data_IF_933173091491
#
_entry.id   IF_933173091491
#
_cell.length_a   1.000
_cell.length_b   1.000
_cell.length_c   1.000
_cell.angle_alpha   90.00
_cell.angle_beta   90.00
_cell.angle_gamma   90.00
#
_symmetry.space_group_name_H-M   'P 1'
#
loop_
_entity.id
_entity.type
_entity.pdbx_description
1 polymer ?
#
# COMPACT_ATOMS: atom_id res chain seq x y z
N UNK A 1 19.74 48.62 3.51
CA UNK A 1 19.19 49.96 3.26
C UNK A 1 17.61 49.41 3.40
N UNK A 2 16.97 49.21 4.60
CA UNK A 2 16.23 50.04 5.29
C UNK A 2 14.92 50.30 4.12
N UNK A 3 13.68 49.96 3.99
CA UNK A 3 12.42 50.47 5.67
C UNK A 3 11.33 49.49 5.37
N UNK A 4 11.01 49.13 6.93
CA UNK A 4 9.88 48.93 7.52
C UNK A 4 8.79 50.17 7.15
N UNK A 5 7.34 49.70 6.99
CA UNK A 5 6.13 50.48 7.49
C UNK A 5 5.28 49.11 8.07
N UNK A 6 4.33 49.36 8.77
CA UNK A 6 3.91 49.21 9.81
C UNK A 6 2.60 49.91 9.32
N UNK A 7 1.24 48.98 9.92
CA UNK A 7 -0.08 50.10 10.70
C UNK A 7 -1.22 48.89 10.14
N UNK A 8 -1.88 48.73 10.81
CA UNK A 8 -2.33 49.27 12.11
C UNK A 8 -4.00 48.56 12.94
N UNK A 9 -4.37 48.45 14.11
CA UNK A 9 -5.45 47.90 14.29
C UNK A 9 -6.47 48.96 14.06
N UNK A 10 -7.87 48.30 14.03
CA UNK A 10 -9.16 49.07 14.72
C UNK A 10 -9.87 47.99 15.23
N UNK A 11 -10.28 48.03 16.06
CA UNK A 11 -11.13 47.72 16.57
C UNK A 11 -12.83 48.34 16.32
N UNK A 12 -13.84 47.76 16.35
CA UNK A 12 -15.12 48.58 16.92
C UNK A 12 -16.39 47.30 16.82
N UNK A 13 -16.94 46.96 17.89
CA UNK A 13 -17.64 47.16 18.93
C UNK A 13 -19.57 47.23 18.16
N UNK A 14 -19.86 45.59 18.86
CA UNK A 14 -21.44 45.84 19.55
C UNK A 14 -22.14 46.41 18.53
N UNK A 15 -23.26 45.60 18.32
CA UNK A 15 -24.36 46.12 18.50
C UNK A 15 -25.41 44.51 18.88
N UNK A 16 -25.75 44.49 20.46
CA UNK A 16 -27.12 43.77 20.46
C UNK A 16 -28.21 44.35 20.28
N UNK A 17 -28.96 43.04 19.24
CA UNK A 17 -30.69 43.22 19.57
C UNK A 17 -31.19 42.35 20.45
N UNK A 18 -31.71 42.88 21.51
CA UNK A 18 -32.75 41.65 22.42
C UNK A 18 -34.10 41.76 21.48
N UNK A 19 -34.47 40.16 20.79
CA UNK A 19 -35.67 40.32 20.02
C UNK A 19 -36.53 38.70 21.30
N UNK A 20 -37.06 39.26 22.46
CA UNK A 20 -37.91 38.21 23.28
C UNK A 20 -39.39 37.61 21.96
N UNK A 21 -39.47 36.57 21.50
CA UNK A 21 -40.38 35.73 21.42
C UNK A 21 -40.62 34.85 22.61
N UNK A 22 -42.04 35.28 23.09
CA UNK A 22 -43.20 34.45 23.69
C UNK A 22 -43.26 33.28 23.27
N UNK A 23 -43.34 32.16 23.70
CA UNK A 23 -43.84 30.69 23.26
C UNK A 23 -45.03 30.53 24.60
N UNK A 24 -46.02 29.91 23.63
CA UNK A 24 -46.81 29.42 24.60
C UNK A 24 -46.95 28.64 25.65
N UNK A 25 -46.91 28.38 26.44
CA UNK A 25 -46.70 26.64 27.10
C UNK A 25 -47.97 25.84 26.97
N UNK A 26 -47.57 24.57 27.36
CA UNK A 26 -48.81 23.49 27.36
C UNK A 26 -49.24 22.81 26.33
N UNK A 27 -48.39 21.77 25.55
CA UNK A 27 -49.30 20.36 25.93
C UNK A 27 -48.26 19.16 26.17
N UNK A 28 -48.70 18.44 26.62
CA UNK A 28 -48.79 17.21 27.73
C UNK A 28 -47.95 16.65 26.41
N UNK A 29 -46.02 16.09 27.02
CA UNK A 29 -45.60 14.99 26.85
C UNK A 29 -45.70 13.29 26.62
N UNK A 30 -46.75 13.05 25.21
CA UNK A 30 -46.39 11.60 25.54
C UNK A 30 -45.56 10.96 25.64
N UNK A 31 -45.44 10.16 26.30
CA UNK A 31 -44.25 9.44 26.86
C UNK A 31 -44.29 8.15 25.94
N UNK A 32 -44.21 7.83 24.62
CA UNK A 32 -44.02 7.11 24.17
C UNK A 32 -42.80 6.01 24.66
N UNK A 33 -42.47 5.61 25.48
CA UNK A 33 -41.76 4.19 25.73
C UNK A 33 -41.56 3.66 24.74
N UNK A 34 -40.41 3.67 23.99
CA UNK A 34 -40.71 2.59 22.94
C UNK A 34 -39.90 1.69 23.51
N UNK A 35 -40.86 0.36 23.99
CA UNK A 35 -40.30 -0.82 24.91
C UNK A 35 -39.80 -1.69 23.73
N UNK A 36 -38.37 -1.84 23.31
CA UNK A 36 -37.81 -2.44 22.33
C UNK A 36 -37.36 -3.94 23.02
N UNK A 37 -37.87 -5.34 21.91
CA UNK A 37 -38.52 -6.36 22.10
C UNK A 37 -37.10 -6.93 23.20
N UNK A 38 -37.42 -8.15 24.13
CA UNK A 38 -36.60 -8.53 24.75
C UNK A 38 -35.33 -9.29 23.93
N UNK A 39 -35.41 -9.51 23.00
CA UNK A 39 -34.27 -10.33 21.83
C UNK A 39 -33.24 -9.10 21.56
N UNK A 40 -33.90 -7.83 21.59
CA UNK A 40 -32.89 -6.53 20.79
C UNK A 40 -32.07 -6.08 22.34
N UNK A 41 -32.64 -6.53 23.46
CA UNK A 41 -31.64 -5.93 24.71
C UNK A 41 -30.35 -6.65 24.58
N UNK A 42 -30.21 -8.04 24.13
CA UNK A 42 -28.98 -8.88 24.71
C UNK A 42 -28.09 -8.73 23.50
N UNK A 43 -28.55 -8.21 22.12
CA UNK A 43 -27.80 -7.87 20.88
C UNK A 43 -26.86 -6.54 20.75
N UNK A 44 -27.76 -5.86 21.12
CA UNK A 44 -26.83 -4.29 21.64
C UNK A 44 -25.73 -3.58 22.03
N UNK A 45 -25.35 -4.98 23.55
CA UNK A 45 -24.12 -4.56 24.18
C UNK A 45 -23.26 -5.72 23.21
N UNK A 46 -23.60 -6.54 22.83
CA UNK A 46 -22.75 -7.52 21.59
C UNK A 46 -22.07 -6.29 20.41
N UNK A 47 -22.95 -5.61 19.64
CA UNK A 47 -22.42 -4.68 18.88
C UNK A 47 -21.62 -3.33 19.55
N UNK A 48 -21.73 -2.89 20.29
CA UNK A 48 -20.82 -2.16 20.81
C UNK A 48 -19.72 -2.84 21.12
N UNK A 49 -19.59 -3.77 21.57
CA UNK A 49 -18.26 -4.29 21.97
C UNK A 49 -17.44 -5.03 20.54
N UNK A 50 -18.28 -5.45 19.50
CA UNK A 50 -17.68 -5.36 18.78
C UNK A 50 -17.05 -4.10 17.67
N UNK A 51 -17.79 -2.50 17.78
CA UNK A 51 -17.46 -1.72 17.59
C UNK A 51 -15.88 -1.27 17.99
N UNK A 52 -16.07 -1.50 19.21
CA UNK A 52 -15.14 -1.27 19.84
C UNK A 52 -14.10 -1.54 19.72
N UNK A 53 -13.87 -3.24 19.61
CA UNK A 53 -12.99 -3.93 19.12
C UNK A 53 -12.30 -3.44 18.20
N UNK A 54 -13.03 -3.13 16.74
CA UNK A 54 -12.60 -2.54 15.55
C UNK A 54 -11.48 -1.21 15.76
N UNK A 55 -12.31 -0.41 16.40
CA UNK A 55 -11.64 0.77 16.54
C UNK A 55 -9.83 0.62 17.44
N UNK A 56 -10.14 -0.30 18.11
CA UNK A 56 -8.72 -0.48 19.27
C UNK A 56 -7.42 -1.24 17.69
N UNK A 57 -7.99 -2.17 16.77
CA UNK A 57 -7.15 -2.63 15.99
C UNK A 57 -6.25 -1.88 15.15
N UNK A 58 -7.07 -0.54 14.79
CA UNK A 58 -6.53 0.41 14.06
C UNK A 58 -5.48 1.18 14.78
N UNK A 59 -5.66 1.97 16.39
CA UNK A 59 -5.15 2.48 16.55
C UNK A 59 -3.94 1.39 17.46
N UNK A 60 -3.93 0.50 17.19
CA UNK A 60 -2.83 -0.24 18.03
C UNK A 60 -1.20 -0.06 16.44
N UNK A 61 -1.84 -0.64 15.20
CA UNK A 61 -0.86 -0.13 14.32
C UNK A 61 -0.11 0.95 14.37
N UNK A 62 -0.94 2.11 14.12
CA UNK A 62 -0.37 3.74 14.28
C UNK A 62 0.35 3.80 15.85
N UNK A 63 0.29 3.15 16.52
CA UNK A 63 0.70 3.38 18.02
C UNK A 63 2.30 2.60 17.72
N UNK A 64 2.24 1.18 17.36
CA UNK A 64 3.31 0.26 17.20
C UNK A 64 4.06 1.05 16.02
N UNK A 65 3.59 1.38 15.18
CA UNK A 65 4.87 2.25 14.27
C UNK A 65 5.60 3.31 15.19
N UNK A 66 4.87 3.98 15.67
CA UNK A 66 5.04 5.87 16.41
C UNK A 66 6.04 4.54 17.74
N UNK A 67 5.85 3.87 18.20
CA UNK A 67 7.03 3.08 19.03
C UNK A 67 8.21 2.40 18.04
N UNK A 68 7.77 1.63 17.23
CA UNK A 68 9.07 1.26 16.41
C UNK A 68 9.71 2.53 16.08
N UNK A 69 9.36 3.52 15.64
CA UNK A 69 9.91 4.85 15.09
C UNK A 69 10.99 4.94 16.30
N UNK A 70 10.42 5.45 17.06
CA UNK A 70 10.76 5.94 18.56
C UNK A 70 12.07 4.97 18.92
N UNK A 71 11.95 4.25 19.50
CA UNK A 71 13.11 2.28 19.31
C UNK A 71 13.94 2.91 18.55
N UNK A 72 13.87 3.25 17.26
CA UNK A 72 14.65 3.09 16.05
C UNK A 72 15.61 4.53 15.87
N UNK A 73 14.73 5.78 16.54
CA UNK A 73 15.75 6.46 16.83
C UNK A 73 16.37 6.66 17.73
N UNK A 74 15.84 6.36 18.66
CA UNK A 74 16.82 6.63 19.94
C UNK A 74 17.92 5.67 20.63
N UNK A 75 17.67 4.35 19.47
CA UNK A 75 18.61 2.57 19.75
C UNK A 75 18.61 1.87 18.91
N UNK A 76 17.85 2.60 17.47
CA UNK A 76 18.73 1.81 16.42
C UNK A 76 17.79 0.87 15.88
N UNK A 77 18.13 0.45 14.84
CA UNK A 77 17.22 -0.88 14.18
C UNK A 77 16.87 -2.10 14.64
N UNK A 78 17.95 -2.28 15.70
CA UNK A 78 17.83 -3.27 16.42
C UNK A 78 16.79 -3.24 17.76
N UNK A 79 16.20 -2.33 18.48
CA UNK A 79 15.49 -1.79 19.56
C UNK A 79 14.36 -1.69 18.40
N UNK A 80 13.95 -1.06 17.04
CA UNK A 80 12.65 -1.14 16.40
C UNK A 80 12.62 -2.46 16.17
N UNK A 81 13.24 -3.05 16.04
CA UNK A 81 13.05 -5.13 15.84
C UNK A 81 12.81 -5.70 16.60
N UNK A 82 13.30 -5.64 17.62
CA UNK A 82 13.28 -5.83 18.71
C UNK A 82 11.43 -5.60 19.51
N UNK A 83 11.02 -3.80 19.25
CA UNK A 83 9.63 -3.44 19.48
C UNK A 83 8.70 -3.98 18.77
N UNK A 84 8.95 -4.67 17.05
CA UNK A 84 8.28 -5.35 16.24
C UNK A 84 7.80 -6.78 16.72
N UNK A 85 9.25 -7.23 17.05
CA UNK A 85 9.07 -9.02 17.69
C UNK A 85 8.50 -8.96 18.69
N UNK A 86 7.79 -7.99 19.78
CA UNK A 86 7.46 -8.21 20.69
C UNK A 86 5.68 -8.00 21.01
N UNK A 87 5.25 -7.39 19.75
CA UNK A 87 3.96 -6.61 19.14
C UNK A 87 3.19 -8.25 18.77
N UNK A 88 4.12 -9.08 18.27
CA UNK A 88 3.44 -10.58 17.86
C UNK A 88 3.63 -11.51 19.11
N UNK A 89 2.09 -11.87 19.64
CA UNK A 89 2.90 -12.86 20.51
C UNK A 89 2.20 -13.94 20.19
N UNK A 90 1.19 -14.13 19.33
CA UNK A 90 0.94 -15.45 18.52
C UNK A 90 1.23 -16.02 17.26
N UNK A 91 1.09 -17.22 17.06
CA UNK A 91 1.87 -17.68 15.70
C UNK A 91 1.13 -17.07 14.46
N UNK A 92 -0.28 -17.05 14.66
CA UNK A 92 -0.70 -16.17 13.49
C UNK A 92 -0.70 -14.47 13.16
N UNK A 93 -0.47 -14.07 14.26
CA UNK A 93 0.02 -12.65 14.30
C UNK A 93 1.79 -12.57 13.33
N UNK A 94 2.17 -13.92 13.83
CA UNK A 94 3.74 -13.83 13.00
C UNK A 94 3.77 -14.07 11.43
N UNK A 95 2.67 -15.02 11.08
CA UNK A 95 2.40 -15.44 9.81
C UNK A 95 1.44 -14.14 8.75
N UNK A 96 1.49 -12.92 9.29
CA UNK A 96 0.70 -11.98 8.90
C UNK A 96 1.62 -11.19 7.88
N UNK A 97 1.57 -10.57 6.52
CA UNK A 97 1.64 -10.03 5.55
C UNK A 97 2.82 -9.08 6.17
N UNK A 98 1.89 -8.39 6.73
CA UNK A 98 3.07 -6.93 7.38
C UNK A 98 3.83 -7.11 8.42
N UNK A 99 3.19 -7.87 9.11
CA UNK A 99 5.20 -8.00 9.97
C UNK A 99 6.18 -9.15 9.51
N UNK A 100 5.31 -9.52 8.41
CA UNK A 100 6.90 -10.37 7.92
C UNK A 100 7.41 -9.07 6.71
N UNK A 101 6.88 -8.43 6.05
CA UNK A 101 7.80 -7.58 5.22
C UNK A 101 8.16 -6.23 6.34
N UNK A 102 7.66 -6.03 7.45
CA UNK A 102 7.79 -5.07 8.48
C UNK A 102 9.56 -5.57 9.02
N UNK A 103 9.40 -6.78 9.56
CA UNK A 103 10.25 -7.50 10.58
C UNK A 103 11.44 -7.95 8.80
N UNK A 104 11.15 -8.14 7.80
CA UNK A 104 12.21 -8.43 7.02
C UNK A 104 12.78 -7.22 6.31
N UNK A 105 12.09 -5.76 6.23
CA UNK A 105 12.69 -4.94 5.88
C UNK A 105 13.75 -4.48 7.28
N UNK A 106 13.99 -4.43 8.37
CA UNK A 106 14.08 -4.05 9.88
C UNK A 106 15.76 -5.06 9.75
N UNK A 107 15.30 -6.21 9.35
CA UNK A 107 16.24 -6.89 9.45
C UNK A 107 17.58 -6.63 8.12
N UNK A 108 16.87 -6.70 6.96
CA UNK A 108 17.79 -6.12 5.87
C UNK A 108 18.79 -4.97 6.43
N UNK A 109 18.05 -3.86 7.21
CA UNK A 109 18.37 -2.06 7.15
C UNK A 109 19.73 -3.16 8.68
N UNK A 110 19.63 -4.08 9.35
CA UNK A 110 20.56 -4.57 10.20
C UNK A 110 21.52 -5.63 9.89
N UNK A 111 21.64 -5.38 8.08
CA UNK A 111 22.36 -6.67 7.32
C UNK A 111 22.30 -7.63 7.36
N UNK A 112 21.23 -7.99 8.65
CA UNK A 112 21.23 -9.55 8.56
C UNK A 112 20.10 -10.30 7.46
N UNK A 113 20.81 -10.39 6.13
CA UNK A 113 20.15 -10.55 5.15
C UNK A 113 19.81 -12.36 4.96
N UNK A 114 20.28 -13.44 5.83
CA UNK A 114 19.53 -14.41 6.03
C UNK A 114 18.32 -14.84 6.90
N UNK A 115 18.25 -13.92 7.56
CA UNK A 115 16.67 -13.84 8.51
C UNK A 115 15.71 -12.88 7.46
N UNK A 116 16.24 -11.69 7.15
CA UNK A 116 15.44 -10.81 6.29
C UNK A 116 15.14 -11.68 5.47
N UNK A 117 15.79 -12.48 4.21
CA UNK A 117 14.87 -13.73 3.44
C UNK A 117 14.10 -14.57 3.79
N UNK A 118 14.39 -15.05 5.03
CA UNK A 118 13.43 -15.99 5.97
C UNK A 118 12.11 -15.08 5.81
N UNK A 119 11.95 -13.75 6.74
CA UNK A 119 11.12 -13.36 6.97
C UNK A 119 10.61 -13.05 5.66
N UNK A 120 11.16 -12.47 4.49
CA UNK A 120 10.53 -12.26 3.37
C UNK A 120 9.72 -13.04 2.30
N UNK A 121 10.10 -14.45 2.64
CA UNK A 121 9.95 -15.61 2.07
C UNK A 121 8.13 -16.12 2.77
N UNK A 122 8.10 -15.95 3.86
CA UNK A 122 7.01 -16.02 4.80
C UNK A 122 5.76 -15.06 4.14
N UNK A 123 6.39 -13.54 4.01
CA UNK A 123 5.57 -12.50 3.49
C UNK A 123 5.04 -12.90 2.11
N UNK A 124 6.29 -13.62 1.19
CA UNK A 124 5.78 -13.99 -0.21
C UNK A 124 4.72 -15.34 -0.38
N UNK A 125 4.87 -16.03 0.94
CA UNK A 125 3.83 -16.83 0.60
C UNK A 125 2.63 -16.77 0.40
N UNK A 126 2.16 -15.35 1.43
CA UNK A 126 1.07 -14.91 1.10
C UNK A 126 0.69 -14.17 0.03
N UNK A 127 1.45 -13.58 -0.34
CA UNK A 127 1.48 -12.81 -2.24
C UNK A 127 1.22 -13.92 -3.06
N UNK A 128 2.15 -15.02 -3.03
CA UNK A 128 1.54 -16.25 -3.37
C UNK A 128 0.18 -16.76 -3.86
N UNK A 129 -0.77 -16.92 -2.39
CA UNK A 129 -1.60 -17.01 -2.05
C UNK A 129 -2.87 -16.32 -3.15
N UNK A 130 -2.58 -14.37 -2.65
CA UNK A 130 -3.48 -14.05 -3.34
C UNK A 130 -3.03 -13.80 -4.93
N UNK A 131 -2.08 -14.17 -5.50
CA UNK A 131 -1.87 -14.05 -6.81
C UNK A 131 -2.73 -15.39 -7.70
N UNK A 132 -3.09 -16.39 -6.83
CA UNK A 132 -3.42 -17.70 -7.22
C UNK A 132 -5.14 -17.61 -7.09
N UNK A 133 -5.27 -16.86 -6.35
CA UNK A 133 -6.93 -16.04 -5.96
C UNK A 133 -6.78 -15.15 -7.54
N UNK A 134 -5.99 -14.42 -7.34
CA UNK A 134 -6.18 -13.16 -8.94
C UNK A 134 -6.40 -14.40 -9.62
N UNK A 135 -5.79 -15.56 -10.40
CA UNK A 135 -5.76 -15.76 -11.34
C UNK A 135 -6.91 -16.93 -11.26
N UNK A 136 -7.42 -17.44 -10.27
CA UNK A 136 -8.32 -18.86 -10.59
C UNK A 136 -9.69 -18.11 -10.10
N UNK A 137 -10.18 -16.98 -9.26
CA UNK A 137 -11.06 -16.83 -8.95
C UNK A 137 -11.16 -14.95 -8.39
N UNK A 138 -10.90 -14.47 -9.86
CA UNK A 138 -10.67 -12.64 -9.81
C UNK A 138 -11.94 -12.31 -9.20
N UNK A 139 -13.30 -12.76 -9.97
CA UNK A 139 -14.40 -11.96 -9.53
C UNK A 139 -14.71 -12.01 -7.79
N UNK A 140 -14.40 -13.05 -7.61
CA UNK A 140 -14.94 -13.43 -5.65
C UNK A 140 -13.44 -12.52 -4.99
N UNK A 141 -12.26 -12.48 -5.73
CA UNK A 141 -11.66 -11.27 -4.84
C UNK A 141 -12.03 -10.28 -5.02
N UNK A 142 -12.34 -9.29 -6.35
CA UNK A 142 -12.77 -8.30 -6.62
C UNK A 142 -14.39 -7.85 -5.36
N UNK A 143 -15.30 -9.02 -5.41
CA UNK A 143 -15.72 -8.59 -4.43
C UNK A 143 -15.92 -8.72 -3.17
N UNK A 144 -14.67 -9.21 -2.52
CA UNK A 144 -14.32 -9.60 -1.14
C UNK A 144 -13.70 -7.61 -0.76
N UNK A 145 -13.26 -7.24 -1.91
CA UNK A 145 -12.60 -5.80 -2.08
C UNK A 145 -13.78 -4.84 -1.75
N UNK A 146 -15.01 -5.52 -2.40
CA UNK A 146 -16.24 -4.47 -2.62
C UNK A 146 -17.07 -4.35 -1.43
N UNK A 147 -16.81 -5.74 -0.82
CA UNK A 147 -17.42 -5.75 0.45
C UNK A 147 -16.86 -5.25 1.60
N UNK A 148 -15.52 -4.94 1.44
CA UNK A 148 -14.49 -4.69 2.42
C UNK A 148 -14.94 -2.73 2.76
N UNK A 149 -15.80 -2.21 1.34
CA UNK A 149 -16.39 -0.61 1.93
C UNK A 149 -16.89 -0.38 2.75
N UNK A 150 -17.60 -1.49 3.39
CA UNK A 150 -18.30 -1.72 4.45
C UNK A 150 -17.94 -1.88 5.97
N UNK A 151 -16.84 -2.32 5.38
CA UNK A 151 -15.53 -2.11 7.08
C UNK A 151 -13.95 -2.71 6.96
N UNK A 152 -13.45 -1.40 6.56
CA UNK A 152 -12.00 -1.54 6.35
C UNK A 152 -11.12 -1.74 7.48
N UNK A 153 -11.80 -1.92 8.65
CA UNK A 153 -11.45 -2.58 10.07
C UNK A 153 -11.43 -4.16 10.11
N UNK A 154 -11.87 -4.77 9.65
CA UNK A 154 -11.84 -6.07 9.51
C UNK A 154 -10.71 -6.94 8.42
N UNK A 155 -10.59 -5.83 7.47
CA UNK A 155 -9.46 -7.18 6.47
C UNK A 155 -8.31 -7.01 6.51
N UNK A 156 -7.92 -8.38 6.27
CA UNK A 156 -6.23 -8.51 6.67
C UNK A 156 -5.78 -8.30 5.67
N UNK A 157 -5.23 -7.44 5.74
CA UNK A 157 -3.72 -6.66 5.11
C UNK A 157 -2.99 -7.45 3.85
N UNK A 158 -3.60 -7.44 2.66
CA UNK A 158 -3.21 -7.97 1.57
C UNK A 158 -1.49 -7.25 0.38
N UNK A 159 -1.47 -6.40 1.40
CA UNK A 159 -0.52 -5.67 0.69
C UNK A 159 -0.56 -4.85 -0.66
N UNK A 160 -0.17 -3.52 -0.79
CA UNK A 160 -0.35 -2.98 -2.05
C UNK A 160 0.09 -3.67 -3.25
N UNK A 161 -0.23 -3.41 -4.42
CA UNK A 161 0.50 -4.06 -6.18
C UNK A 161 2.31 -3.77 -5.47
N UNK A 162 2.58 -2.46 -5.34
CA UNK A 162 4.17 -2.16 -5.24
C UNK A 162 4.64 -2.65 -4.09
N UNK A 163 4.01 -2.92 -3.36
CA UNK A 163 5.26 -3.41 -2.34
C UNK A 163 5.03 -5.10 -2.69
N UNK A 164 4.02 -5.86 -3.21
CA UNK A 164 3.88 -7.07 -3.83
C UNK A 164 5.21 -6.96 -4.82
N UNK A 165 5.57 -6.50 -5.85
CA UNK A 165 6.42 -6.07 -6.34
C UNK A 165 8.03 -5.92 -5.83
N UNK A 166 7.95 -5.02 -4.59
CA UNK A 166 9.11 -4.23 -3.73
C UNK A 166 9.86 -5.89 -3.22
N UNK A 167 8.57 -6.04 -3.04
CA UNK A 167 9.06 -7.55 -2.16
C UNK A 167 9.78 -8.75 -3.10
N UNK A 168 9.64 -9.21 -3.97
CA UNK A 168 10.95 -10.35 -4.68
C UNK A 168 12.02 -9.23 -5.03
N UNK A 169 11.87 -8.26 -5.59
CA UNK A 169 13.33 -6.97 -5.43
C UNK A 169 13.75 -7.00 -4.57
N UNK A 170 13.42 -7.01 -3.88
CA UNK A 170 14.15 -6.75 -1.67
C UNK A 170 14.93 -8.37 -1.76
N UNK A 171 13.78 -9.64 -2.10
CA UNK A 171 14.43 -10.97 -2.01
C UNK A 171 15.82 -10.64 -2.95
N UNK A 172 15.92 -10.51 -4.26
CA UNK A 172 16.99 -10.41 -5.10
C UNK A 172 18.06 -9.52 -4.30
N UNK A 173 17.90 -8.58 -3.95
CA UNK A 173 18.65 -7.50 -3.52
C UNK A 173 19.13 -8.65 -2.13
N UNK A 174 19.05 -9.09 -1.24
CA UNK A 174 19.18 -9.70 -0.19
C UNK A 174 20.30 -10.98 -0.61
N UNK A 175 19.73 -12.03 -1.81
CA UNK A 175 20.50 -12.99 -2.26
C UNK A 175 21.71 -11.95 -2.51
N UNK A 176 22.07 -10.77 -3.49
CA UNK A 176 22.92 -10.09 -4.45
C UNK A 176 23.99 -10.35 -2.98
N UNK A 177 23.39 -9.82 -2.05
CA UNK A 177 24.52 -9.31 -0.98
C UNK A 177 24.99 -10.50 -0.39
N UNK A 178 24.19 -12.00 0.05
CA UNK A 178 24.41 -13.27 0.00
C UNK A 178 25.76 -13.48 -1.14
N UNK A 179 26.16 -13.28 -2.25
CA UNK A 179 26.63 -13.56 -3.52
C UNK A 179 25.88 -15.03 -4.14
N UNK A 180 23.95 -14.89 -3.90
CA UNK A 180 23.40 -15.79 -4.24
C UNK A 180 22.80 -15.65 -5.70
N UNK A 181 23.81 -15.54 -6.32
CA UNK A 181 23.19 -15.02 -7.78
C UNK A 181 22.27 -15.91 -8.35
N UNK A 182 22.17 -17.04 -8.13
CA UNK A 182 21.31 -18.00 -8.93
C UNK A 182 19.59 -17.46 -7.89
N UNK A 183 20.13 -17.96 -7.31
CA UNK A 183 18.28 -17.64 -6.87
C UNK A 183 17.99 -15.91 -6.49
N UNK A 184 18.68 -14.72 -6.83
CA UNK A 184 18.27 -14.01 -6.73
C UNK A 184 17.75 -13.69 -8.75
N UNK A 185 18.34 -14.00 -9.34
CA UNK A 185 17.65 -14.53 -11.05
C UNK A 185 16.49 -14.88 -10.86
N UNK A 186 16.50 -15.89 -10.05
CA UNK A 186 14.56 -16.73 -9.73
C UNK A 186 13.75 -15.55 -9.11
N UNK A 187 14.43 -14.68 -7.94
CA UNK A 187 13.73 -13.64 -7.02
C UNK A 187 13.17 -12.67 -8.57
N UNK A 188 14.22 -12.13 -9.12
CA UNK A 188 13.52 -11.04 -10.16
C UNK A 188 13.08 -11.47 -11.43
N UNK A 189 12.96 -12.79 -11.52
CA UNK A 189 11.88 -13.70 -12.75
C UNK A 189 10.79 -13.38 -11.85
N UNK A 190 10.61 -13.49 -10.95
CA UNK A 190 9.34 -13.56 -10.50
C UNK A 190 8.55 -12.35 -10.22
N UNK A 191 9.61 -11.13 -10.69
CA UNK A 191 9.35 -10.19 -9.82
C UNK A 191 7.99 -9.76 -10.94
N UNK A 192 8.99 -9.96 -12.46
CA UNK A 192 8.22 -9.50 -13.92
C UNK A 192 7.14 -10.88 -13.78
N UNK A 193 7.20 -11.92 -13.46
CA UNK A 193 5.72 -12.65 -13.45
C UNK A 193 4.62 -12.22 -12.55
N UNK A 194 4.98 -11.34 -11.53
CA UNK A 194 4.17 -10.91 -10.60
C UNK A 194 3.66 -9.82 -11.27
N UNK A 195 4.41 -8.78 -11.74
CA UNK A 195 4.01 -7.44 -12.09
C UNK A 195 2.74 -7.99 -13.83
N UNK A 196 3.16 -8.83 -14.14
CA UNK A 196 2.11 -9.22 -15.32
C UNK A 196 0.66 -10.12 -14.75
N UNK A 197 1.00 -10.84 -13.66
CA UNK A 197 -0.27 -11.01 -12.82
C UNK A 197 -1.35 -9.64 -12.26
N UNK A 198 -0.39 -8.56 -11.75
CA UNK A 198 -1.28 -7.40 -10.84
C UNK A 198 -1.74 -6.84 -11.97
N UNK A 199 -0.97 -6.73 -13.48
CA UNK A 199 -1.59 -5.81 -14.19
C UNK A 199 -3.21 -6.13 -15.23
N UNK A 200 -3.05 -8.07 -15.17
CA UNK A 200 -4.03 -8.75 -15.69
C UNK A 200 -5.33 -8.86 -14.61
N UNK A 201 -5.16 -8.67 -13.54
CA UNK A 201 -5.97 -8.60 -12.44
C UNK A 201 -6.79 -7.05 -12.14
N UNK A 202 -5.92 -5.95 -12.50
CA UNK A 202 -6.33 -4.60 -12.60
C UNK A 202 -7.06 -4.17 -13.65
N UNK A 203 -6.65 -5.16 -15.12
CA UNK A 203 -7.35 -4.51 -16.09
C UNK A 203 -8.70 -5.34 -16.38
N UNK A 204 -8.77 -6.89 -15.13
CA UNK A 204 -10.77 -6.98 -15.21
C UNK A 204 -11.52 -6.73 -13.96
N UNK A 205 -10.58 -6.01 -13.05
CA UNK A 205 -11.21 -5.04 -12.14
C UNK A 205 -11.86 -4.03 -13.10
N UNK A 206 -11.18 -3.06 -13.78
CA UNK A 206 -11.49 -1.86 -14.59
C UNK A 206 -12.48 -2.24 -15.30
N UNK A 207 -12.31 -3.07 -16.15
CA UNK A 207 -13.29 -3.56 -16.88
C UNK A 207 -14.80 -4.44 -16.27
N UNK A 208 -14.47 -4.86 -15.36
CA UNK A 208 -15.86 -5.40 -14.45
C UNK A 208 -16.59 -3.95 -13.50
N UNK A 209 -15.94 -2.83 -13.20
CA UNK A 209 -16.28 -1.56 -13.10
C UNK A 209 -16.94 -0.65 -14.15
N UNK A 210 -16.87 -0.69 -15.12
CA UNK A 210 -17.00 -0.47 -16.84
C UNK A 210 -18.75 -1.11 -16.70
N UNK A 211 -18.55 -1.98 -17.08
CA UNK A 211 -19.63 -3.13 -17.03
C UNK A 211 -20.96 -2.86 -16.08
N UNK A 212 -20.16 -2.71 -14.58
CA UNK A 212 -21.39 -2.21 -13.23
C UNK A 212 -21.64 -1.26 -13.46
N UNK A 213 -20.88 -0.04 -13.95
CA UNK A 213 -21.16 1.72 -13.91
C UNK A 213 -22.38 1.41 -15.50
N UNK A 214 -22.00 0.74 -16.28
CA UNK A 214 -23.54 0.81 -17.67
C UNK A 214 -24.40 0.48 -16.94
N UNK A 215 -24.37 -0.58 -16.25
CA UNK A 215 -25.78 -1.47 -15.63
C UNK A 215 -26.20 -0.82 -14.82
N UNK A 216 -25.70 0.14 -14.02
CA UNK A 216 -26.49 1.08 -13.07
C UNK A 216 -27.24 2.69 -13.96
N UNK A 217 -26.67 2.60 -15.62
CA UNK A 217 -26.96 3.80 -15.95
C UNK A 217 -26.74 5.17 -16.18
N UNK A 218 -25.09 4.74 -15.42
CA UNK A 218 -24.13 5.72 -15.36
C UNK A 218 -23.59 5.93 -16.52
N UNK A 219 -24.43 7.02 -17.18
CA UNK A 219 -23.73 7.61 -18.51
C UNK A 219 -22.25 8.49 -18.06
N UNK A 220 -21.32 8.10 -19.09
CA UNK A 220 -19.88 8.95 -18.80
C UNK A 220 -20.14 10.08 -18.70
N UNK A 221 -20.92 10.68 -19.13
CA UNK A 221 -21.74 12.41 -19.07
C UNK A 221 -21.50 12.75 -17.87
N UNK A 222 -21.34 12.60 -16.30
CA UNK A 222 -20.39 12.80 -15.52
C UNK A 222 -19.09 13.63 -15.77
N UNK A 223 -19.34 15.06 -15.66
CA UNK A 223 -17.75 16.05 -16.18
C UNK A 223 -16.71 15.49 -15.30
N UNK A 224 -17.47 15.18 -14.01
CA UNK A 224 -16.68 15.28 -12.85
C UNK A 224 -16.72 13.33 -12.15
N UNK A 225 -15.31 12.96 -11.68
CA UNK A 225 -15.45 12.01 -10.74
C UNK A 225 -15.13 12.23 -9.28
N UNK A 226 -15.77 12.33 -8.26
CA UNK A 226 -15.33 12.91 -6.61
C UNK A 226 -14.83 14.33 -7.03
N UNK A 227 -15.38 14.84 -7.85
CA UNK A 227 -14.88 16.17 -8.04
C UNK A 227 -13.95 16.69 -8.58
N UNK A 228 -13.59 15.58 -9.44
CA UNK A 228 -12.10 15.59 -10.36
C UNK A 228 -12.79 15.31 -12.00
N UNK A 229 -12.33 16.53 -12.76
CA UNK A 229 -12.75 16.49 -13.78
C UNK A 229 -12.16 15.08 -15.01
N UNK A 230 -13.06 14.53 -15.35
CA UNK A 230 -12.64 12.92 -16.37
C UNK A 230 -11.59 13.29 -16.87
N UNK A 231 -11.43 14.57 -17.36
CA UNK A 231 -10.25 14.69 -18.49
C UNK A 231 -9.01 14.52 -18.18
N UNK A 232 -8.98 14.80 -16.85
CA UNK A 232 -7.62 14.84 -15.83
C UNK A 232 -7.11 13.29 -15.40
N UNK A 233 -7.53 12.24 -15.43
CA UNK A 233 -8.13 10.90 -16.18
C UNK A 233 -6.46 10.54 -17.08
N UNK A 234 -6.47 11.82 -18.07
CA UNK A 234 -6.09 11.26 -18.85
C UNK A 234 -4.06 11.97 -18.90
N UNK A 235 -4.15 12.57 -17.85
CA UNK A 235 -2.88 13.21 -17.89
C UNK A 235 -1.85 12.26 -17.39
N UNK A 236 -0.60 13.00 -18.04
CA UNK A 236 0.09 11.84 -17.87
C UNK A 236 1.13 11.38 -16.96
N UNK A 237 1.01 12.16 -15.80
CA UNK A 237 0.98 11.99 -14.98
C UNK A 237 0.15 11.68 -13.66
N UNK A 238 -1.05 10.93 -14.41
CA UNK A 238 -2.16 10.18 -13.78
C UNK A 238 -2.02 8.94 -14.30
N UNK A 239 -1.72 8.54 -15.80
CA UNK A 239 -1.19 7.58 -16.64
C UNK A 239 -0.16 6.76 -15.85
N UNK A 240 0.65 7.61 -15.60
CA UNK A 240 1.81 6.71 -14.69
C UNK A 240 1.73 6.28 -13.33
N UNK A 241 0.69 6.50 -12.59
CA UNK A 241 0.20 6.04 -11.36
C UNK A 241 -0.19 4.77 -12.07
N UNK A 242 -1.06 4.50 -13.27
CA UNK A 242 -2.01 3.18 -13.77
C UNK A 242 -0.86 2.19 -13.44
N UNK A 243 0.64 1.89 -13.89
CA UNK A 243 1.70 1.11 -13.28
C UNK A 243 2.59 1.47 -12.23
N UNK A 244 1.95 1.84 -10.96
CA UNK A 244 2.69 2.35 -10.08
C UNK A 244 3.24 0.92 -9.34
N UNK A 245 2.85 0.26 -9.61
CA UNK A 245 3.72 -1.11 -9.11
C UNK A 245 4.73 -1.57 -9.59
N UNK A 246 5.19 -1.34 -11.54
CA UNK A 246 6.19 -1.15 -11.90
C UNK A 246 7.39 -0.49 -11.19
N UNK A 247 9.01 -1.00 -11.23
CA UNK A 247 9.99 -0.49 -10.62
C UNK A 247 10.99 -0.65 -11.57
N UNK A 248 11.40 0.40 -11.65
CA UNK A 248 12.64 0.70 -12.37
C UNK A 248 13.98 0.32 -11.90
N UNK A 249 14.17 0.38 -10.53
CA UNK A 249 15.35 -0.28 -9.76
C UNK A 249 15.25 -1.82 -9.91
N UNK A 250 13.96 -2.68 -9.87
CA UNK A 250 13.59 -4.16 -10.17
C UNK A 250 14.10 -4.45 -11.59
N UNK A 251 13.39 -3.59 -12.88
CA UNK A 251 14.14 -3.82 -14.25
C UNK A 251 15.46 -3.64 -14.44
N UNK A 252 16.42 -2.39 -14.02
CA UNK A 252 17.45 -2.31 -13.92
C UNK A 252 18.45 -3.68 -13.07
N UNK A 253 18.31 -4.32 -11.72
CA UNK A 253 18.50 -4.99 -10.89
C UNK A 253 18.52 -6.66 -11.99
N UNK A 254 17.28 -6.37 -12.85
CA UNK A 254 17.03 -7.91 -13.66
C UNK A 254 18.32 -7.60 -14.74
N UNK A 255 18.77 -6.79 -15.66
CA UNK A 255 19.55 -6.15 -16.80
C UNK A 255 20.73 -6.40 -15.93
N UNK A 256 21.35 -5.80 -14.45
CA UNK A 256 22.47 -6.34 -14.09
C UNK A 256 22.59 -7.91 -13.84
N UNK A 257 22.13 -8.52 -12.93
CA UNK A 257 21.81 -9.75 -12.81
C UNK A 257 22.06 -10.82 -14.06
N UNK A 258 21.45 -10.69 -14.90
CA UNK A 258 21.50 -11.15 -16.75
C UNK A 258 23.11 -10.95 -16.71
N UNK A 259 23.19 -9.63 -17.04
CA UNK A 259 24.54 -9.88 -17.56
C UNK A 259 25.94 -10.24 -16.64
N UNK A 260 25.64 -9.99 -15.41
CA UNK A 260 26.87 -10.68 -14.31
C UNK A 260 26.88 -12.61 -14.31
N UNK A 261 25.52 -12.63 -14.94
CA UNK A 261 25.71 -14.60 -15.22
C UNK A 261 25.89 -14.71 -16.47
N UNK A 262 26.49 -13.77 -17.37
CA UNK A 262 27.09 -13.64 -19.28
C UNK A 262 25.52 -13.72 -19.40
N UNK A 263 24.03 -13.47 -19.33
CA UNK A 263 22.93 -13.68 -20.43
C UNK A 263 22.39 -11.97 -20.70
N UNK A 264 23.63 -11.88 -21.65
CA UNK A 264 23.70 -10.44 -22.24
C UNK A 264 22.12 -10.38 -22.87
N UNK A 265 21.45 -11.47 -23.81
CA UNK A 265 20.32 -11.32 -24.11
C UNK A 265 18.88 -11.31 -23.87
N UNK A 266 19.33 -10.90 -22.60
CA UNK A 266 18.01 -11.61 -21.18
C UNK A 266 18.39 -10.34 -20.08
N UNK A 267 19.89 -9.17 -20.17
CA UNK A 267 20.40 -7.69 -19.36
C UNK A 267 19.79 -6.60 -20.56
N UNK A 268 19.97 -7.34 -22.01
CA UNK A 268 18.79 -5.48 -22.44
C UNK A 268 17.93 -5.22 -22.32
N UNK A 269 16.01 -6.32 -21.94
CA UNK A 269 15.05 -6.03 -21.88
C UNK A 269 15.31 -5.12 -20.68
N UNK A 270 15.67 -5.91 -19.82
CA UNK A 270 15.75 -5.00 -18.17
C UNK A 270 16.01 -3.83 -18.35
N UNK A 271 17.39 -3.45 -18.70
CA UNK A 271 17.49 -2.33 -18.93
C UNK A 271 16.90 -1.16 -19.83
N UNK A 272 16.45 -1.85 -20.94
CA UNK A 272 15.45 -0.46 -21.68
C UNK A 272 14.22 -0.43 -20.97
N UNK A 273 13.85 -1.53 -19.71
CA UNK A 273 12.42 -1.47 -19.11
C UNK A 273 12.71 -0.29 -18.14
N UNK A 274 13.88 -0.59 -17.80
CA UNK A 274 14.27 0.33 -15.95
C UNK A 274 14.20 1.80 -17.01
N UNK A 275 14.31 2.10 -18.29
CA UNK A 275 14.84 3.42 -19.04
C UNK A 275 13.30 4.25 -19.23
N UNK A 276 12.57 3.44 -19.73
CA UNK A 276 11.09 3.45 -20.14
C UNK A 276 10.50 3.86 -18.71
N UNK A 277 10.63 3.49 -17.43
CA UNK A 277 9.87 3.54 -16.38
C UNK A 277 10.76 4.81 -15.72
N UNK A 278 11.47 4.95 -15.98
CA UNK A 278 12.58 6.30 -15.69
C UNK A 278 13.08 6.56 -17.01
N UNK A 279 12.96 7.64 -17.30
CA UNK A 279 13.88 8.17 -18.45
C UNK A 279 14.22 9.49 -18.09
N UNK A 280 15.46 9.26 -18.95
CA UNK A 280 16.50 10.27 -18.59
C UNK A 280 17.15 10.43 -17.08
N UNK A 281 17.76 9.10 -16.89
CA UNK A 281 18.31 8.73 -15.65
C UNK A 281 19.57 8.29 -16.14
N UNK A 282 20.68 9.00 -16.38
CA UNK A 282 21.98 8.57 -16.66
C UNK A 282 22.58 6.95 -16.48
N UNK A 283 22.16 6.28 -15.04
CA UNK A 283 22.91 5.54 -14.67
C UNK A 283 22.19 4.15 -15.48
N UNK A 284 21.01 4.60 -15.74
CA UNK A 284 19.94 3.49 -16.30
C UNK A 284 20.48 2.99 -17.65
N UNK A 285 20.84 4.44 -18.32
CA UNK A 285 21.17 4.38 -19.83
C UNK A 285 22.81 3.91 -19.88
N UNK A 286 23.10 4.22 -19.07
CA UNK A 286 24.63 3.91 -18.80
C UNK A 286 24.84 2.12 -19.36
N UNK A 287 24.20 1.89 -17.71
CA UNK A 287 23.86 0.23 -18.15
C UNK A 287 23.76 -0.50 -19.00
N UNK A 288 22.81 -0.10 -20.04
CA UNK A 288 22.45 -0.64 -21.36
C UNK A 288 23.71 -0.28 -22.54
N UNK A 289 24.23 0.50 -22.37
CA UNK A 289 25.09 2.02 -23.56
C UNK A 289 26.32 0.60 -23.06
N UNK A 290 26.95 0.06 -22.15
CA UNK A 290 27.92 -0.11 -21.72
C UNK A 290 27.60 -2.10 -21.95
N UNK A 291 26.84 -2.59 -22.20
CA UNK A 291 26.80 -4.26 -22.05
C UNK A 291 27.19 -4.51 -23.07
N UNK A 292 27.21 -4.20 -24.25
CA UNK A 292 28.05 -4.80 -25.86
C UNK A 292 29.21 -4.52 -25.48
N UNK A 293 30.12 -4.12 -24.75
CA UNK A 293 31.40 -3.56 -24.72
C UNK A 293 31.66 -4.03 -23.07
N UNK A 294 31.55 -4.26 -22.55
CA UNK A 294 31.80 -5.22 -21.27
C UNK A 294 32.25 -6.62 -21.38
N UNK A 295 33.22 -7.13 -21.16
CA UNK A 295 33.59 -8.12 -21.13
C UNK A 295 33.01 -8.81 -20.00
N UNK A 296 32.39 -10.16 -20.60
CA UNK A 296 31.77 -10.85 -19.16
C UNK A 296 32.54 -10.90 -17.79
N UNK A 297 32.11 -11.00 -16.60
CA UNK A 297 33.21 -11.02 -15.42
C UNK A 297 33.55 -12.60 -15.49
N UNK A 298 34.35 -12.65 -15.77
CA UNK A 298 35.46 -14.05 -15.28
C UNK A 298 35.44 -13.84 -13.49
N UNK A 299 34.75 -14.53 -12.80
CA UNK A 299 34.94 -14.52 -11.87
C UNK A 299 36.61 -15.39 -11.31
#
# INVERSE_FOLDING_TARGET
MARLHKRGEECHARRSVRGQRLWPANEPEDNMAFSLPARMRTLAPLAVVLALAGCANMQSHDKLATEMQTAGSSAGIPAALARLEASATTEAERSELLYNLERGELLRMDHRYEDSTKAFLLADARVKDWEEAAKTDPQKLMGTLGAALISERLKVYEGQDYEKVWLTTTLALNRVALGDLENARVDIKRTHEREAVIAEFRAKELLAAEEEAKSKGATSAGKEISGYPVETLNDPEVLELRNGYSNALSHYLAGYLYEVLGESGLAAPGYRKAIELKPNTGVLEEGLRGLDSRTSFTW
#
